data_IF_937973775840
#
_entry.id   IF_937973775840
#
_cell.length_a   1.000
_cell.length_b   1.000
_cell.length_c   1.000
_cell.angle_alpha   90.00
_cell.angle_beta   90.00
_cell.angle_gamma   90.00
#
_symmetry.space_group_name_H-M   'P 1'
#
loop_
_entity.id
_entity.type
_entity.pdbx_description
1 polymer ?
#
# COMPACT_ATOMS: atom_id res chain seq x y z
N UNK A 1 -10.60 2.15 -36.69
CA UNK A 1 -10.53 3.49 -37.31
C UNK A 1 -9.06 3.61 -36.35
N UNK A 2 -7.61 3.61 -37.59
CA UNK A 2 -6.62 4.21 -37.11
C UNK A 2 -6.78 5.33 -37.95
N UNK A 3 -7.24 6.72 -37.13
CA UNK A 3 -6.73 7.81 -37.61
C UNK A 3 -5.41 8.44 -36.96
N UNK A 4 -4.37 8.81 -37.52
CA UNK A 4 -2.95 9.27 -36.59
C UNK A 4 -2.04 8.95 -37.80
N UNK A 5 -1.68 9.47 -38.54
CA UNK A 5 -0.52 9.93 -39.45
C UNK A 5 0.65 10.08 -38.82
N UNK A 6 1.10 8.91 -38.02
CA UNK A 6 2.00 8.74 -37.14
C UNK A 6 2.61 7.53 -37.50
N UNK A 7 4.30 7.74 -37.27
CA UNK A 7 5.10 6.78 -37.59
C UNK A 7 5.31 5.23 -36.81
N UNK A 8 4.10 5.20 -36.24
CA UNK A 8 4.32 4.11 -35.16
C UNK A 8 4.08 2.74 -35.37
N UNK A 9 4.47 1.97 -35.46
CA UNK A 9 4.39 0.37 -35.97
C UNK A 9 4.04 -0.94 -34.92
N UNK A 10 3.52 -1.48 -35.27
CA UNK A 10 2.83 -2.79 -34.37
C UNK A 10 2.02 -2.75 -33.15
N UNK A 11 1.35 -1.86 -33.84
CA UNK A 11 -0.18 -1.67 -32.67
C UNK A 11 -1.44 -2.04 -33.09
N UNK A 12 -1.89 -2.63 -31.92
CA UNK A 12 -3.41 -3.44 -32.01
C UNK A 12 -4.63 -2.31 -31.41
N UNK A 13 -5.15 -1.99 -32.07
CA UNK A 13 -6.38 -0.83 -31.49
C UNK A 13 -7.61 -1.34 -31.95
N UNK A 14 -8.43 -1.59 -31.13
CA UNK A 14 -9.78 -2.07 -31.36
C UNK A 14 -10.70 -1.49 -30.33
N UNK A 15 -11.53 -0.71 -30.92
CA UNK A 15 -12.96 0.30 -30.13
C UNK A 15 -12.61 1.78 -30.63
N UNK A 16 -13.90 2.46 -30.34
CA UNK A 16 -14.09 3.99 -30.36
C UNK A 16 -13.11 4.56 -29.78
N UNK A 17 -12.15 5.37 -30.58
CA UNK A 17 -11.21 6.26 -30.61
C UNK A 17 -10.11 5.40 -29.49
N UNK A 18 -9.85 4.36 -29.62
CA UNK A 18 -8.88 3.47 -29.09
C UNK A 18 -7.25 3.63 -29.58
N UNK A 19 -6.38 4.51 -28.92
CA UNK A 19 -4.87 4.71 -29.68
C UNK A 19 -5.18 6.15 -30.56
N UNK A 20 -6.17 6.79 -30.53
CA UNK A 20 -6.33 8.12 -31.33
C UNK A 20 -5.91 8.93 -31.69
N UNK A 21 -4.46 9.22 -30.44
CA UNK A 21 -3.62 10.42 -30.58
C UNK A 21 -2.39 10.02 -30.96
N UNK A 22 -1.96 8.51 -31.49
CA UNK A 22 -0.97 8.28 -31.69
C UNK A 22 -0.06 9.01 -32.39
N UNK A 23 1.32 9.38 -32.24
CA UNK A 23 2.41 9.96 -33.30
C UNK A 23 3.52 8.71 -33.36
N UNK A 24 4.17 8.78 -32.52
CA UNK A 24 5.16 8.06 -33.06
C UNK A 24 5.42 6.36 -31.86
N UNK A 25 4.20 6.14 -31.10
CA UNK A 25 3.96 5.15 -29.83
C UNK A 25 3.96 3.45 -30.77
N UNK A 26 4.58 2.58 -30.54
CA UNK A 26 4.79 1.62 -31.48
C UNK A 26 4.41 0.19 -30.09
N UNK A 27 3.79 -1.02 -30.63
CA UNK A 27 4.39 -2.21 -29.97
C UNK A 27 2.89 -2.02 -28.51
N UNK A 28 2.00 -1.48 -29.26
CA UNK A 28 1.15 -1.04 -28.25
C UNK A 28 -0.58 -2.14 -28.35
N UNK A 29 -1.03 -2.53 -27.66
CA UNK A 29 -2.41 -2.95 -27.76
C UNK A 29 -3.53 -2.41 -26.98
N UNK A 30 -4.09 -1.38 -27.55
CA UNK A 30 -5.68 -0.90 -26.99
C UNK A 30 -6.93 -1.64 -27.48
N UNK A 31 -8.26 -1.95 -26.31
CA UNK A 31 -9.02 -2.72 -26.38
C UNK A 31 -10.42 -2.12 -25.81
N UNK A 32 -11.05 -1.11 -25.73
CA UNK A 32 -11.82 -0.46 -25.46
C UNK A 32 -12.14 0.79 -25.99
N UNK A 33 -13.50 1.66 -25.71
CA UNK A 33 -13.73 2.67 -26.37
C UNK A 33 -12.76 4.03 -25.13
N UNK A 34 -11.99 4.36 -26.25
CA UNK A 34 -10.71 5.37 -25.74
C UNK A 34 -9.56 4.77 -25.21
N UNK A 35 -9.47 3.61 -24.84
CA UNK A 35 -8.33 2.82 -24.11
C UNK A 35 -7.26 3.29 -25.19
N UNK A 36 -6.14 3.69 -24.27
CA UNK A 36 -4.64 4.56 -24.52
C UNK A 36 -5.26 6.00 -25.88
N UNK A 37 -6.35 6.94 -25.26
CA UNK A 37 -6.29 7.67 -26.37
C UNK A 37 -5.43 8.77 -26.83
N UNK A 38 -4.41 9.31 -25.44
CA UNK A 38 -4.24 9.80 -25.74
C UNK A 38 -2.47 9.61 -25.84
N UNK A 39 -2.07 8.21 -25.80
CA UNK A 39 -0.81 7.84 -26.13
C UNK A 39 0.09 8.69 -27.52
N UNK A 40 1.03 9.30 -27.16
CA UNK A 40 1.93 9.88 -28.01
C UNK A 40 3.27 9.31 -28.38
N UNK A 41 3.92 8.53 -27.68
CA UNK A 41 5.13 8.29 -27.91
C UNK A 41 5.63 6.96 -27.38
N UNK A 42 4.76 6.52 -25.77
CA UNK A 42 5.12 5.21 -25.38
C UNK A 42 4.64 4.15 -26.02
N UNK A 43 5.53 3.00 -25.96
CA UNK A 43 5.66 1.75 -26.49
C UNK A 43 5.64 0.66 -25.33
N UNK A 44 5.17 -0.36 -25.98
CA UNK A 44 4.92 -1.75 -25.32
C UNK A 44 3.58 -1.44 -24.40
N UNK A 45 2.57 -0.94 -24.62
CA UNK A 45 2.14 -0.45 -23.16
C UNK A 45 0.32 -1.79 -23.92
N UNK A 46 -0.61 -2.51 -23.04
CA UNK A 46 -1.30 -2.80 -23.15
C UNK A 46 -2.32 -2.28 -22.25
N UNK A 47 -3.85 -1.78 -22.90
CA UNK A 47 -4.55 -1.17 -22.06
C UNK A 47 -5.91 -2.00 -22.76
N UNK A 48 -6.96 -2.19 -21.84
CA UNK A 48 -8.30 -3.07 -22.16
C UNK A 48 -8.76 -2.78 -21.02
N UNK A 49 -10.21 -2.08 -21.84
CA UNK A 49 -11.10 -1.52 -21.25
C UNK A 49 -11.57 -0.16 -21.52
N UNK A 50 -13.06 0.18 -21.01
CA UNK A 50 -13.44 1.57 -21.16
C UNK A 50 -12.15 2.33 -20.70
N UNK A 51 -12.00 3.53 -21.02
CA UNK A 51 -10.82 4.83 -21.11
C UNK A 51 -10.10 3.97 -20.08
N UNK A 52 -9.25 2.69 -20.46
CA UNK A 52 -8.27 2.27 -19.85
C UNK A 52 -6.58 2.73 -20.12
N UNK A 53 -6.20 3.48 -19.35
CA UNK A 53 -4.89 4.32 -19.56
C UNK A 53 -5.09 5.72 -20.93
N UNK A 54 -6.44 5.92 -20.41
CA UNK A 54 -6.73 7.47 -21.28
C UNK A 54 -5.97 8.28 -21.68
N UNK A 55 -5.44 8.60 -20.69
CA UNK A 55 -4.16 10.16 -20.61
C UNK A 55 -2.41 9.42 -20.64
N UNK A 56 -2.36 8.21 -21.15
CA UNK A 56 -1.09 7.94 -21.36
C UNK A 56 -0.60 8.61 -22.51
N UNK A 57 0.57 9.28 -22.17
CA UNK A 57 1.49 10.04 -23.26
C UNK A 57 2.63 9.62 -23.57
N UNK A 58 3.38 9.24 -22.45
CA UNK A 58 4.79 8.79 -23.28
C UNK A 58 4.98 7.45 -22.36
N UNK A 59 4.24 7.13 -21.42
CA UNK A 59 4.12 5.67 -20.10
C UNK A 59 4.33 4.50 -21.56
N UNK A 60 5.87 3.97 -21.10
CA UNK A 60 5.98 2.47 -21.62
C UNK A 60 5.67 1.48 -20.51
N UNK A 61 5.77 0.31 -20.92
CA UNK A 61 6.23 -1.21 -20.50
C UNK A 61 4.67 -1.01 -19.71
N UNK A 62 3.35 -0.65 -19.62
CA UNK A 62 2.55 -0.77 -18.84
C UNK A 62 1.72 -1.51 -18.98
N UNK A 63 0.50 -2.44 -18.56
CA UNK A 63 -0.15 -3.29 -18.36
C UNK A 63 -1.85 -2.60 -17.56
N UNK A 64 -2.78 -2.43 -18.62
CA UNK A 64 -3.75 -1.76 -17.65
C UNK A 64 -5.05 -2.31 -18.01
N UNK A 65 -5.43 -3.13 -17.65
CA UNK A 65 -6.71 -3.77 -17.62
C UNK A 65 -8.10 -3.07 -16.22
N UNK A 66 -9.03 -2.95 -17.20
CA UNK A 66 -10.43 -2.45 -16.64
C UNK A 66 -10.67 -1.00 -17.11
N UNK A 67 -12.62 -0.90 -16.60
CA UNK A 67 -12.50 0.31 -16.81
C UNK A 67 -12.09 1.65 -16.34
N UNK A 68 -11.47 2.42 -16.42
CA UNK A 68 -11.26 3.49 -15.94
C UNK A 68 -9.31 3.52 -14.85
N UNK A 69 -9.01 2.15 -15.65
CA UNK A 69 -7.86 1.87 -14.73
C UNK A 69 -6.76 2.63 -15.68
N UNK A 70 -5.89 3.13 -14.42
CA UNK A 70 -5.15 4.22 -14.89
C UNK A 70 -5.19 5.27 -15.73
N UNK A 71 -6.56 6.13 -15.79
CA UNK A 71 -7.06 6.70 -16.16
C UNK A 71 -6.32 8.09 -16.33
N UNK A 72 -5.73 8.95 -15.60
CA UNK A 72 -4.22 10.14 -15.58
C UNK A 72 -3.21 9.65 -15.82
N UNK A 73 -2.90 8.53 -15.94
CA UNK A 73 -1.52 7.97 -16.42
C UNK A 73 -0.74 8.73 -17.52
N UNK A 74 0.27 9.62 -16.82
CA UNK A 74 0.56 10.51 -18.61
C UNK A 74 2.28 9.51 -18.61
N UNK A 75 2.92 9.39 -17.70
CA UNK A 75 4.45 9.28 -18.47
C UNK A 75 5.16 8.06 -17.40
N UNK A 76 4.42 7.24 -16.34
CA UNK A 76 4.68 6.36 -15.82
C UNK A 76 5.07 5.20 -16.30
N UNK A 77 5.98 4.12 -16.04
CA UNK A 77 6.42 3.24 -16.72
C UNK A 77 6.06 2.04 -15.58
N UNK A 78 6.49 0.36 -16.92
CA UNK A 78 6.57 -0.61 -15.98
C UNK A 78 5.70 -1.02 -15.16
N UNK A 79 4.18 -0.70 -15.10
CA UNK A 79 3.03 -0.74 -13.71
C UNK A 79 2.64 -1.94 -14.54
N UNK A 80 1.72 -2.40 -13.54
CA UNK A 80 0.48 -3.80 -13.65
C UNK A 80 -0.78 -2.59 -12.74
N UNK A 81 -1.45 -2.44 -13.47
CA UNK A 81 -2.74 -1.45 -12.94
C UNK A 81 -3.69 -2.77 -13.47
N UNK A 82 -4.63 -3.66 -12.47
CA UNK A 82 -6.15 -4.38 -12.66
C UNK A 82 -7.18 -4.15 -11.96
N UNK A 83 -8.38 -3.89 -12.34
CA UNK A 83 -9.77 -3.69 -12.00
C UNK A 83 -10.53 -2.43 -11.94
N UNK A 84 -11.33 -2.23 -12.07
CA UNK A 84 -12.10 -1.22 -11.88
C UNK A 84 -11.47 0.45 -11.15
N UNK A 85 -11.03 1.38 -11.94
CA UNK A 85 -10.16 2.01 -11.34
C UNK A 85 -9.41 2.31 -10.62
N UNK A 86 -8.48 0.60 -10.65
CA UNK A 86 -7.14 0.90 -10.41
C UNK A 86 -6.50 1.87 -10.86
N UNK A 87 -5.77 2.19 -9.56
CA UNK A 87 -5.06 3.65 -10.40
C UNK A 87 -5.30 4.45 -11.01
N UNK A 88 -6.53 4.82 -10.28
CA UNK A 88 -7.31 6.22 -11.46
C UNK A 88 -6.26 7.43 -11.14
N UNK A 89 -5.95 8.03 -10.63
CA UNK A 89 -4.99 8.67 -10.55
C UNK A 89 -3.73 8.88 -10.64
N UNK A 90 -3.14 7.48 -11.02
CA UNK A 90 -1.71 7.74 -11.07
C UNK A 90 -1.13 8.67 -12.87
N UNK A 91 -0.21 9.13 -12.22
CA UNK A 91 0.65 10.43 -13.15
C UNK A 91 1.58 9.86 -13.85
N UNK A 92 2.86 9.76 -12.79
CA UNK A 92 4.00 9.25 -13.10
C UNK A 92 4.81 8.07 -12.25
N UNK A 93 3.97 7.66 -11.77
CA UNK A 93 4.73 6.88 -10.95
C UNK A 93 5.19 5.34 -11.45
N UNK A 94 6.37 4.24 -11.41
CA UNK A 94 6.88 3.26 -11.96
C UNK A 94 6.75 1.83 -11.27
N UNK A 95 7.06 1.33 -11.96
CA UNK A 95 6.66 -0.05 -11.42
C UNK A 95 5.95 -0.42 -10.15
N UNK A 96 5.00 -0.45 -10.71
CA UNK A 96 3.70 -0.64 -9.42
C UNK A 96 2.70 -1.86 -9.86
N UNK A 97 2.25 -2.51 -8.61
CA UNK A 97 1.41 -3.59 -9.53
C UNK A 97 0.34 -3.38 -8.09
N UNK A 98 -1.03 -2.81 -9.19
CA UNK A 98 -2.02 -2.40 -8.10
C UNK A 98 -3.16 -3.64 -9.17
N UNK A 99 -3.55 -4.47 -8.04
CA UNK A 99 -4.94 -5.43 -8.38
C UNK A 99 -6.30 -5.40 -7.62
N UNK A 100 -6.68 -5.03 -8.03
CA UNK A 100 -8.02 -4.86 -7.60
C UNK A 100 -9.66 -3.69 -7.43
N UNK A 101 -10.87 -3.98 -7.69
CA UNK A 101 -11.36 -2.29 -7.67
C UNK A 101 -11.16 -1.32 -6.81
N UNK A 102 -10.93 -0.40 -7.27
CA UNK A 102 -10.28 1.02 -6.49
C UNK A 102 -8.98 0.71 -5.71
N UNK A 103 -8.44 -0.13 -5.93
CA UNK A 103 -7.12 -0.22 -5.50
C UNK A 103 -6.03 0.89 -5.84
N UNK A 104 -5.26 1.76 -5.21
CA UNK A 104 -4.12 2.57 -4.78
C UNK A 104 -4.71 3.86 -6.04
N UNK A 105 -6.11 3.91 -5.67
CA UNK A 105 -6.86 5.04 -6.47
C UNK A 105 -6.45 6.32 -6.37
N UNK A 106 -5.95 6.88 -5.22
CA UNK A 106 -5.57 7.83 -5.33
C UNK A 106 -3.73 8.07 -5.82
N UNK A 107 -3.07 7.02 -5.95
CA UNK A 107 -1.67 7.25 -6.19
C UNK A 107 -1.84 7.74 -7.01
N UNK A 108 -0.63 8.91 -7.05
CA UNK A 108 -0.39 9.89 -8.08
C UNK A 108 1.41 9.88 -8.49
N UNK A 109 2.30 9.66 -7.47
CA UNK A 109 3.85 9.68 -8.40
C UNK A 109 4.49 9.01 -7.63
N UNK A 110 3.78 8.05 -6.83
CA UNK A 110 4.34 6.87 -5.81
C UNK A 110 4.96 5.72 -6.58
N UNK A 111 6.06 5.14 -6.46
CA UNK A 111 6.49 3.94 -7.37
C UNK A 111 6.75 2.38 -6.63
N UNK A 112 6.98 1.97 -7.23
CA UNK A 112 7.41 0.54 -6.46
C UNK A 112 6.68 -0.41 -5.39
N UNK A 113 5.10 0.07 -5.43
CA UNK A 113 3.96 -0.11 -4.80
C UNK A 113 3.45 -1.74 -4.71
N UNK A 114 3.25 -2.52 -4.75
CA UNK A 114 2.39 -3.87 -4.38
C UNK A 114 0.95 -3.09 -3.52
N UNK A 115 0.23 -3.24 -4.51
CA UNK A 115 -1.65 -3.41 -3.83
C UNK A 115 -2.52 -4.31 -4.25
N UNK A 116 -2.78 -5.24 -3.50
CA UNK A 116 -3.85 -6.27 -4.25
C UNK A 116 -4.99 -6.74 -3.09
N UNK A 117 -5.61 -6.35 -3.79
CA UNK A 117 -7.73 -6.49 -2.92
C UNK A 117 -8.35 -4.97 -3.16
N UNK A 118 -9.01 -5.29 -3.15
CA UNK A 118 -10.42 -4.01 -3.22
C UNK A 118 -10.01 -2.84 -2.06
N UNK A 119 -9.70 -2.00 -2.27
CA UNK A 119 -9.40 -0.58 -2.01
C UNK A 119 -8.12 -1.10 -1.18
N UNK A 120 -7.56 -1.92 -1.65
CA UNK A 120 -6.11 -1.56 -0.94
C UNK A 120 -5.21 -0.37 -1.58
N UNK A 121 -4.48 -0.16 -0.80
CA UNK A 121 -3.62 1.13 -0.80
C UNK A 121 -4.38 2.27 -1.22
N UNK A 122 -5.31 2.22 -1.05
CA UNK A 122 -6.85 3.05 -1.84
C UNK A 122 -6.10 4.97 -1.74
N UNK A 123 -5.38 5.46 -0.77
CA UNK A 123 -4.86 6.60 -0.58
C UNK A 123 -3.43 6.82 -0.77
N UNK A 124 -2.92 6.08 -1.46
CA UNK A 124 -1.17 6.23 -1.72
C UNK A 124 -0.58 7.24 -1.67
N UNK A 125 -1.04 8.46 -2.71
CA UNK A 125 -0.79 9.25 -2.56
C UNK A 125 0.66 9.37 -3.35
N UNK A 126 1.63 9.96 -3.16
CA UNK A 126 2.80 9.73 -3.33
C UNK A 126 3.80 9.07 -2.92
N UNK A 127 3.02 7.82 -1.93
CA UNK A 127 4.00 6.80 -1.18
C UNK A 127 4.34 5.72 -1.72
N UNK A 128 5.63 5.60 -1.71
CA UNK A 128 6.63 4.33 -2.34
C UNK A 128 6.85 3.50 -1.49
N UNK A 129 7.14 1.88 -2.29
CA UNK A 129 7.88 0.64 -1.76
C UNK A 129 6.91 0.08 -0.98
N UNK A 130 5.84 0.20 -0.93
CA UNK A 130 5.19 -0.44 -0.05
C UNK A 130 4.36 -1.95 -0.63
N UNK A 131 4.09 -2.78 0.53
CA UNK A 131 3.49 -4.09 -0.15
C UNK A 131 1.70 -3.71 0.69
N UNK A 132 0.76 -4.00 0.11
CA UNK A 132 -0.30 -3.96 0.61
C UNK A 132 -1.24 -5.03 -0.07
N UNK A 133 -1.68 -6.00 0.43
CA UNK A 133 -2.39 -7.34 0.55
C UNK A 133 -4.25 -7.95 1.24
N UNK A 134 -4.83 -7.73 0.83
CA UNK A 134 -6.21 -7.91 1.37
C UNK A 134 -7.04 -6.81 0.89
N UNK A 135 -8.70 -6.84 1.46
CA UNK A 135 -9.51 -6.27 1.45
C UNK A 135 -9.12 -4.71 2.30
N UNK A 136 -9.07 -3.79 2.05
CA UNK A 136 -8.53 -2.40 2.47
C UNK A 136 -7.15 -2.17 3.74
N UNK A 137 -6.27 -2.99 2.90
CA UNK A 137 -4.98 -3.22 3.49
C UNK A 137 -4.56 -1.71 2.99
N UNK A 138 -3.72 -1.14 4.48
CA UNK A 138 -3.30 0.33 3.88
C UNK A 138 -4.31 1.00 3.27
N UNK A 139 -5.63 1.38 3.48
CA UNK A 139 -6.80 1.89 3.55
C UNK A 139 -6.54 3.43 4.10
N UNK A 140 -6.33 4.49 3.33
CA UNK A 140 -5.80 5.89 4.18
C UNK A 140 -4.24 5.91 4.44
N UNK A 141 -3.64 4.80 4.21
CA UNK A 141 -2.41 4.96 4.30
C UNK A 141 -1.55 5.98 3.27
N UNK A 142 -0.46 7.04 3.65
CA UNK A 142 0.06 7.59 2.71
C UNK A 142 1.84 7.21 2.45
N UNK A 143 1.97 6.19 3.58
CA UNK A 143 3.53 6.42 3.78
C UNK A 143 4.38 5.49 2.93
N UNK A 144 5.35 5.39 3.16
CA UNK A 144 6.14 4.44 2.36
C UNK A 144 6.93 3.41 2.80
N UNK A 145 6.96 1.99 2.43
CA UNK A 145 8.13 1.41 3.46
C UNK A 145 7.87 0.40 3.73
N UNK A 146 6.30 -0.09 3.71
CA UNK A 146 5.16 -0.72 4.52
C UNK A 146 4.75 -1.78 4.16
N UNK A 147 4.91 -3.20 4.95
CA UNK A 147 4.33 -4.39 4.71
C UNK A 147 2.91 -4.40 5.59
N UNK A 148 2.01 -4.70 4.44
CA UNK A 148 0.18 -4.60 5.05
C UNK A 148 -0.17 -5.86 4.76
N UNK A 149 -0.43 -7.05 5.56
CA UNK A 149 -0.75 -7.86 4.87
C UNK A 149 -2.22 -8.99 5.38
N UNK A 150 -3.50 -8.82 5.17
CA UNK A 150 -4.89 -9.19 5.52
C UNK A 150 -5.46 -7.86 5.98
N UNK A 151 -7.13 -8.51 6.07
CA UNK A 151 -7.95 -7.40 5.55
C UNK A 151 -7.75 -5.96 6.76
N UNK A 152 -8.42 -4.89 6.35
CA UNK A 152 -8.03 -3.57 7.11
C UNK A 152 -7.15 -3.59 7.87
N UNK A 153 -5.65 -4.31 7.33
CA UNK A 153 -4.44 -3.71 7.99
C UNK A 153 -4.25 -2.34 7.92
N UNK A 154 -3.33 -1.98 8.79
CA UNK A 154 -2.59 -0.89 8.64
C UNK A 154 -4.08 0.47 8.14
N UNK A 155 -5.20 0.54 8.97
CA UNK A 155 -6.40 0.97 8.50
C UNK A 155 -6.43 1.96 9.10
N UNK A 156 -6.07 3.32 8.77
CA UNK A 156 -6.61 4.65 9.41
C UNK A 156 -7.13 5.89 8.92
N UNK A 157 -8.08 5.90 9.77
CA UNK A 157 -9.15 6.91 10.13
C UNK A 157 -8.97 8.87 9.46
N UNK A 158 -7.45 9.03 9.41
CA UNK A 158 -6.86 10.41 9.41
C UNK A 158 -5.82 10.59 8.47
N UNK A 159 -5.24 9.43 8.10
CA UNK A 159 -4.57 9.37 6.72
C UNK A 159 -3.07 9.52 7.16
N UNK A 160 -2.69 8.99 8.27
CA UNK A 160 -1.24 8.70 8.93
C UNK A 160 -0.67 8.45 7.81
N UNK A 161 0.90 9.07 7.80
CA UNK A 161 1.96 8.99 6.63
C UNK A 161 3.21 8.00 7.54
N UNK A 162 2.24 6.64 8.13
CA UNK A 162 3.83 5.92 9.07
C UNK A 162 4.47 5.26 7.52
N UNK A 163 5.80 5.00 8.08
CA UNK A 163 6.94 4.32 7.78
C UNK A 163 7.20 3.14 7.64
N UNK A 164 7.84 2.34 7.38
CA UNK A 164 8.83 1.20 7.45
C UNK A 164 8.66 0.09 8.32
N UNK A 165 6.92 -0.32 8.68
CA UNK A 165 5.72 -1.29 9.38
C UNK A 165 6.28 -2.22 8.62
N UNK A 166 6.12 -3.20 9.79
CA UNK A 166 5.44 -5.20 9.24
C UNK A 166 4.18 -4.90 10.18
N UNK A 167 2.86 -5.02 9.41
CA UNK A 167 1.79 -5.22 10.02
C UNK A 167 0.95 -6.18 9.18
N UNK A 168 0.48 -7.57 9.98
CA UNK A 168 0.54 -8.84 9.25
C UNK A 168 -1.08 -9.30 10.25
N UNK A 169 -1.67 -9.25 9.65
CA UNK A 169 -3.08 -10.29 10.18
C UNK A 169 -4.47 -8.93 10.27
N UNK A 170 -5.25 -9.48 10.44
CA UNK A 170 -6.67 -8.46 10.10
C UNK A 170 -6.77 -7.72 11.31
N UNK A 171 -6.71 -6.36 10.48
CA UNK A 171 -6.57 -5.15 11.64
C UNK A 171 -5.43 -4.89 12.54
N UNK A 172 -4.56 -5.58 12.14
CA UNK A 172 -3.13 -5.22 12.81
C UNK A 172 -2.50 -3.47 12.28
N UNK A 173 -2.71 -3.33 13.23
CA UNK A 173 -2.15 -1.91 12.92
C UNK A 173 -3.46 -0.62 13.48
N UNK A 174 -4.41 -1.12 13.52
CA UNK A 174 -5.63 -0.57 13.20
C UNK A 174 -5.95 0.86 13.84
N UNK A 175 -5.97 1.55 13.44
CA UNK A 175 -5.64 3.26 14.08
C UNK A 175 -7.06 3.78 13.96
N UNK A 176 -7.46 4.19 15.58
CA UNK A 176 -8.90 5.42 15.52
C UNK A 176 -8.23 7.09 15.62
N UNK A 177 -6.92 6.71 15.86
CA UNK A 177 -6.20 8.47 15.79
C UNK A 177 -5.36 8.59 14.73
N UNK A 178 -4.45 9.75 15.06
CA UNK A 178 -2.94 9.73 13.95
C UNK A 178 -2.36 8.83 14.80
N UNK A 179 -1.55 8.16 13.69
CA UNK A 179 -0.38 7.36 13.73
C UNK A 179 0.64 8.19 13.88
N UNK A 180 1.86 8.60 14.63
CA UNK A 180 3.18 9.20 14.17
C UNK A 180 4.35 9.26 12.99
N UNK A 181 4.24 9.82 12.43
CA UNK A 181 4.93 9.67 11.00
C UNK A 181 6.24 8.91 11.80
N UNK A 182 6.40 7.89 11.16
CA UNK A 182 7.79 7.39 11.30
C UNK A 182 7.72 6.20 12.09
N UNK A 183 6.34 5.65 12.32
CA UNK A 183 6.09 4.27 13.15
C UNK A 183 7.72 3.06 13.61
N UNK A 184 8.13 2.67 12.40
CA UNK A 184 8.81 1.43 12.65
C UNK A 184 8.63 0.48 13.15
N UNK A 185 6.96 0.00 13.16
CA UNK A 185 6.76 -1.52 13.74
C UNK A 185 6.45 -2.62 13.29
N UNK A 186 6.56 -3.52 13.71
CA UNK A 186 6.47 -5.12 13.69
C UNK A 186 5.02 -5.57 14.89
N UNK A 187 3.74 -5.54 14.32
CA UNK A 187 2.54 -5.80 14.30
C UNK A 187 2.13 -7.20 13.59
N UNK A 188 2.27 -8.61 14.21
CA UNK A 188 1.30 -9.89 13.49
C UNK A 188 0.25 -10.41 14.66
N UNK A 189 -0.85 -10.44 14.38
CA UNK A 189 -1.83 -11.26 14.44
C UNK A 189 -2.96 -10.27 14.23
N UNK A 190 -4.44 -10.88 14.93
CA UNK A 190 -5.75 -10.29 14.53
C UNK A 190 -5.35 -8.85 15.06
N UNK A 191 -5.87 -8.05 14.79
CA UNK A 191 -6.08 -6.99 16.12
C UNK A 191 -4.86 -6.33 16.94
N UNK A 192 -3.37 -7.10 15.99
CA UNK A 192 -1.84 -6.68 17.15
C UNK A 192 -2.17 -5.37 16.83
N UNK A 193 -1.59 -4.35 18.13
CA UNK A 193 -1.19 -2.96 18.40
C UNK A 193 -2.17 -2.22 17.97
N UNK A 194 -3.30 -2.70 17.56
CA UNK A 194 -4.66 -2.07 17.71
C UNK A 194 -4.83 -0.78 18.72
N UNK A 195 -5.39 0.67 18.00
CA UNK A 195 -5.11 1.82 18.69
C UNK A 195 -3.80 2.09 19.42
N UNK A 196 -2.63 1.36 19.03
CA UNK A 196 -1.29 2.12 18.98
C UNK A 196 -0.88 3.15 18.53
N UNK A 197 -0.38 4.11 19.15
CA UNK A 197 0.34 5.45 18.87
C UNK A 197 1.81 5.88 19.25
N UNK A 198 2.19 4.78 19.48
CA UNK A 198 3.80 4.89 19.60
C UNK A 198 4.46 4.39 18.48
N UNK A 199 6.01 4.05 18.48
CA UNK A 199 6.98 4.02 17.73
C UNK A 199 7.53 2.87 17.54
N UNK A 200 8.98 2.34 16.95
CA UNK A 200 9.68 1.17 17.04
C UNK A 200 9.22 0.16 17.42
N UNK A 201 8.32 -0.48 17.74
CA UNK A 201 8.21 -1.63 18.62
C UNK A 201 7.35 -2.95 18.18
N UNK A 202 7.39 -4.13 18.62
CA UNK A 202 7.15 -5.20 18.11
C UNK A 202 5.57 -5.84 19.20
N UNK A 203 4.52 -6.12 18.16
CA UNK A 203 3.36 -6.60 19.42
C UNK A 203 3.34 -7.98 18.15
N UNK A 204 3.28 -9.09 18.95
CA UNK A 204 3.01 -10.45 18.64
C UNK A 204 1.93 -11.20 19.07
N UNK A 205 1.56 -11.49 18.97
CA UNK A 205 -0.50 -12.16 19.23
C UNK A 205 -1.62 -11.70 18.76
N UNK A 206 -2.97 -12.39 19.44
CA UNK A 206 -4.21 -12.20 19.31
C UNK A 206 -4.31 -10.89 20.05
N UNK A 207 -5.16 -9.92 19.05
CA UNK A 207 -5.77 -8.84 19.77
C UNK A 207 -4.43 -8.33 21.19
N UNK A 208 -3.56 -8.54 20.60
CA UNK A 208 -2.55 -7.69 21.58
C UNK A 208 -2.14 -6.46 21.56
N UNK A 209 -2.58 -5.67 22.75
CA UNK A 209 -2.32 -3.95 23.46
C UNK A 209 -1.04 -3.84 23.42
N UNK A 210 -0.01 -2.93 22.90
CA UNK A 210 0.92 -2.51 23.29
C UNK A 210 0.83 -1.92 25.13
N UNK A 211 1.75 -1.91 25.56
CA UNK A 211 1.76 -2.03 27.57
C UNK A 211 1.79 -0.37 27.84
N UNK A 212 2.02 0.30 26.83
CA UNK A 212 1.75 2.03 26.90
C UNK A 212 1.68 2.51 25.59
N UNK A 213 0.60 3.47 25.23
CA UNK A 213 -0.38 3.12 24.11
C UNK A 213 0.53 3.77 23.13
N UNK A 214 1.10 4.92 23.67
CA UNK A 214 1.49 6.14 22.97
C UNK A 214 3.84 5.85 22.96
N UNK A 215 3.88 4.50 23.78
CA UNK A 215 5.24 4.15 24.50
C UNK A 215 6.27 3.95 22.76
N UNK A 216 7.36 4.11 23.08
CA UNK A 216 8.16 3.76 22.48
C UNK A 216 9.29 2.74 22.71
N UNK A 217 9.94 1.98 21.82
CA UNK A 217 10.50 0.87 21.63
C UNK A 217 10.12 -0.33 22.38
N UNK A 218 9.01 -1.24 22.63
CA UNK A 218 8.06 -1.96 23.40
C UNK A 218 7.96 -3.69 22.88
N UNK A 219 8.26 -4.32 23.29
CA UNK A 219 8.18 -5.41 23.42
C UNK A 219 6.50 -5.79 23.73
N UNK A 220 5.86 -6.67 23.23
CA UNK A 220 4.94 -7.74 23.54
C UNK A 220 4.47 -8.69 22.76
N UNK A 221 4.39 -9.94 23.73
CA UNK A 221 4.19 -11.27 23.17
C UNK A 221 3.30 -12.03 24.02
N UNK A 222 1.81 -12.17 23.26
CA UNK A 222 0.53 -12.75 23.96
C UNK A 222 -0.08 -12.95 23.20
N UNK A 223 -1.05 -12.26 24.28
CA UNK A 223 -2.73 -12.47 23.44
C UNK A 223 -3.60 -11.49 24.70
N UNK A 224 -4.16 -10.68 23.88
CA UNK A 224 -5.45 -9.48 24.40
C UNK A 224 -4.55 -8.69 25.20
N UNK A 225 -4.63 -9.05 27.07
CA UNK A 225 -4.00 -8.12 27.75
C UNK A 225 -3.13 -8.81 28.84
N UNK A 226 -2.69 -10.15 28.24
CA UNK A 226 -1.94 -11.36 28.82
C UNK A 226 -0.80 -11.46 28.14
N UNK A 227 0.39 -11.15 28.93
CA UNK A 227 1.56 -10.24 28.25
C UNK A 227 2.30 -12.24 28.72
N UNK A 228 2.82 -13.07 27.69
CA UNK A 228 3.67 -13.98 27.79
C UNK A 228 5.19 -13.62 28.16
N UNK A 229 5.59 -12.64 27.20
CA UNK A 229 7.14 -11.70 27.25
C UNK A 229 6.35 -10.20 26.97
N UNK A 230 7.20 -9.30 28.00
CA UNK A 230 7.23 -8.12 27.53
C UNK A 230 8.14 -7.33 27.05
N UNK A 231 8.95 -6.16 27.36
CA UNK A 231 10.33 -5.37 26.86
C UNK A 231 10.08 -3.82 26.96
N UNK A 232 10.88 -3.04 27.64
CA UNK A 232 10.33 -1.76 27.67
C UNK A 232 11.64 -0.82 26.75
N UNK A 233 12.13 0.45 26.94
CA UNK A 233 13.01 1.30 26.37
C UNK A 233 14.02 1.33 27.10
N UNK A 234 13.89 0.73 28.60
CA UNK A 234 14.97 0.55 29.45
C UNK A 234 15.21 -0.77 29.56
N UNK A 235 15.40 -1.51 28.17
CA UNK A 235 15.38 -2.90 28.25
C UNK A 235 15.13 -3.82 28.90
N UNK A 236 14.45 -3.69 29.76
CA UNK A 236 13.74 -4.48 30.75
C UNK A 236 13.21 -5.46 30.06
N UNK A 237 12.61 -6.81 30.37
CA UNK A 237 12.43 -7.93 29.92
C UNK A 237 11.69 -8.75 31.01
N UNK A 238 10.59 -8.81 30.51
CA UNK A 238 9.53 -9.55 31.16
C UNK A 238 8.80 -10.68 30.91
N UNK A 239 8.83 -12.05 31.86
CA UNK A 239 8.40 -13.08 31.57
C UNK A 239 7.09 -13.18 32.16
N UNK A 240 6.28 -13.82 31.46
CA UNK A 240 4.72 -13.50 32.80
C UNK A 240 4.17 -12.16 33.28
N UNK A 241 4.70 -10.81 33.19
CA UNK A 241 4.53 -9.76 33.60
C UNK A 241 3.81 -8.85 32.74
N UNK A 242 3.15 -8.12 32.95
CA UNK A 242 2.20 -6.77 32.07
C UNK A 242 3.33 -5.40 31.57
N UNK A 243 4.40 -5.70 33.13
CA UNK A 243 4.90 -3.61 33.14
C UNK A 243 6.39 -4.43 33.69
N UNK A 244 6.97 -4.45 33.19
CA UNK A 244 8.58 -5.25 33.76
C UNK A 244 9.25 -4.09 34.34
N UNK A 245 8.55 -2.84 33.95
CA UNK A 245 9.55 -1.27 34.27
C UNK A 245 8.85 -0.80 35.96
N UNK A 246 7.50 -1.27 36.46
CA UNK A 246 7.29 -1.17 37.97
C UNK A 246 8.02 -2.18 38.61
N UNK A 247 8.83 -3.24 38.60
CA UNK A 247 9.61 -4.35 39.49
C UNK A 247 11.18 -4.24 39.74
N UNK A 248 11.54 -3.29 38.97
CA UNK A 248 12.86 -3.15 38.97
C UNK A 248 12.94 -1.22 38.40
N UNK A 249 14.19 -1.05 39.95
CA UNK A 249 14.85 0.36 39.20
C UNK A 249 16.16 0.64 38.80
N UNK A 250 16.40 -0.66 38.01
CA UNK A 250 17.86 -0.37 37.11
C UNK A 250 17.68 -0.49 35.81
N UNK A 251 18.66 -0.52 34.90
CA UNK A 251 18.49 -1.08 33.87
C UNK A 251 18.67 -2.63 33.46
N UNK A 252 18.69 -3.25 31.97
CA UNK A 252 19.04 -4.22 31.50
C UNK A 252 18.30 -5.93 32.80
N UNK A 253 16.91 -5.37 33.78
CA UNK A 253 16.83 -6.90 34.17
C UNK A 253 15.90 -7.16 34.01
N UNK A 254 16.20 -9.07 33.57
CA UNK A 254 15.32 -9.96 33.34
C UNK A 254 14.17 -10.41 34.74
N UNK A 255 12.65 -9.90 34.34
CA UNK A 255 11.97 -10.44 35.55
C UNK A 255 11.14 -12.04 34.98
N UNK A 256 10.67 -12.15 35.94
CA UNK A 256 10.07 -13.36 35.89
C UNK A 256 9.09 -13.84 36.83
N UNK A 257 7.63 -13.52 36.30
CA UNK A 257 6.82 -13.31 37.22
C UNK A 257 6.06 -14.92 37.32
N UNK A 258 5.46 -15.19 38.53
CA UNK A 258 4.87 -15.97 39.13
C UNK A 258 3.04 -16.02 39.29
N UNK A 259 2.75 -16.84 38.14
CA UNK A 259 1.28 -16.38 37.99
C UNK A 259 0.47 -16.95 39.37
#
# INVERSE_FOLDING_TARGET
NVAGVGVGTDNVFIGSCAGRCVATASRNVFIGREAGQRINDGCHNVAIGDQAGCCMMSGSSNTVVGSFAAYHLCSGGGNVYMGLQAALCATTGDRNVIIGNTAGKTLTTGGSNVAVGHFAGCTLGSGGGNVMMGNCAGYRSSGHHNVMLGHSTGWDRQGSKFKYNVLIGSHAGYSRGTLPDGSMDVLIGFYAGACYTGTCSVGIGHSIRMPITDGQNQLAIGQDDQYWITGSSNRKVGIGISDPQNYFSSYNDLVVGNT
#
